data_IF_443959354260
#
_entry.id   IF_443959354260
#
_cell.length_a   1.000
_cell.length_b   1.000
_cell.length_c   1.000
_cell.angle_alpha   90.00
_cell.angle_beta   90.00
_cell.angle_gamma   90.00
#
_symmetry.space_group_name_H-M   'P 1'
#
loop_
_entity.id
_entity.type
_entity.pdbx_description
1 polymer ?
#
# COMPACT_ATOMS: atom_id res chain seq x y z
N UNK A 1 10.97 1.56 11.52
CA UNK A 1 11.51 2.96 10.72
C UNK A 1 11.32 3.32 9.30
N UNK A 2 11.17 2.17 8.05
CA UNK A 2 11.09 2.51 6.80
C UNK A 2 9.69 2.83 6.54
N UNK A 3 8.80 2.04 6.95
CA UNK A 3 7.04 2.84 6.88
C UNK A 3 6.82 3.86 7.46
N UNK A 4 7.81 4.79 8.68
CA UNK A 4 7.31 6.28 8.96
C UNK A 4 8.44 6.54 7.73
N UNK A 5 9.07 6.52 7.62
CA UNK A 5 10.13 7.29 6.56
C UNK A 5 9.73 7.46 5.34
N UNK A 6 9.03 6.37 4.92
CA UNK A 6 8.43 5.98 3.63
C UNK A 6 7.12 7.24 3.40
N UNK A 7 5.95 6.56 4.49
CA UNK A 7 5.18 7.48 4.42
C UNK A 7 5.11 9.34 4.46
N UNK A 8 5.62 9.53 5.37
CA UNK A 8 6.40 10.75 5.75
C UNK A 8 7.01 11.60 4.84
N UNK A 9 7.67 10.90 4.03
CA UNK A 9 8.45 11.81 2.85
C UNK A 9 7.49 12.05 1.61
N UNK A 10 6.57 10.66 1.72
CA UNK A 10 5.37 11.15 0.68
C UNK A 10 4.24 12.13 1.33
N UNK A 11 4.04 12.20 2.41
CA UNK A 11 3.47 13.48 2.79
C UNK A 11 4.11 14.48 2.83
N UNK A 12 5.16 14.88 3.10
CA UNK A 12 6.24 16.12 2.94
C UNK A 12 6.19 16.48 1.75
N UNK A 13 6.20 15.59 0.27
CA UNK A 13 6.72 15.59 -0.92
C UNK A 13 5.32 16.05 -1.21
N UNK A 14 3.99 15.88 -1.22
CA UNK A 14 2.76 16.29 -1.53
C UNK A 14 2.50 17.67 -1.09
N UNK A 15 2.81 17.85 0.38
CA UNK A 15 2.66 19.24 0.28
C UNK A 15 3.53 20.50 0.14
N UNK A 16 4.45 20.00 -0.62
CA UNK A 16 5.78 21.09 -1.81
C UNK A 16 4.78 21.47 -3.15
N UNK A 17 3.70 20.32 -3.25
CA UNK A 17 3.65 20.51 -4.49
C UNK A 17 1.70 20.54 -4.60
N UNK A 18 1.14 20.76 -3.39
CA UNK A 18 -0.07 21.02 -3.01
C UNK A 18 -0.64 22.73 -3.86
N UNK A 19 -1.76 22.29 -4.45
CA UNK A 19 -2.41 21.57 -4.67
C UNK A 19 -2.03 21.40 -5.72
N UNK A 20 -2.36 19.39 -5.57
CA UNK A 20 -2.07 18.64 -6.99
C UNK A 20 -2.93 17.40 -6.75
N UNK A 21 -3.68 17.54 -8.28
CA UNK A 21 -4.75 16.74 -7.80
C UNK A 21 -3.87 14.81 -8.47
N UNK A 22 -3.18 15.00 -8.76
CA UNK A 22 -2.60 13.08 -9.02
C UNK A 22 -0.69 13.81 -8.93
N UNK A 23 0.01 12.59 -8.26
CA UNK A 23 1.05 12.83 -8.46
C UNK A 23 1.90 12.17 -9.37
N UNK A 24 0.87 10.86 -10.45
CA UNK A 24 1.36 10.72 -11.21
C UNK A 24 1.62 12.01 -12.64
N UNK A 25 0.74 12.94 -12.56
CA UNK A 25 1.27 14.43 -12.90
C UNK A 25 2.28 14.63 -12.99
N UNK A 26 3.17 14.31 -12.00
CA UNK A 26 4.64 15.01 -11.73
C UNK A 26 5.74 14.07 -12.26
N UNK A 27 6.47 14.31 -13.16
CA UNK A 27 7.31 13.35 -13.52
C UNK A 27 8.68 12.69 -12.84
N UNK A 28 8.17 11.46 -12.66
CA UNK A 28 9.59 10.92 -11.40
C UNK A 28 9.51 11.07 -10.64
N UNK A 29 7.85 11.47 -10.03
CA UNK A 29 7.63 11.95 -8.20
C UNK A 29 8.28 10.87 -7.51
N UNK A 30 8.19 9.27 -7.67
CA UNK A 30 8.59 8.01 -7.04
C UNK A 30 9.93 8.25 -7.30
N UNK A 31 10.59 7.94 -7.88
CA UNK A 31 11.85 7.31 -8.76
C UNK A 31 12.92 8.61 -8.64
N UNK A 32 12.37 9.75 -8.25
CA UNK A 32 13.47 11.12 -7.70
C UNK A 32 13.86 11.07 -6.08
N UNK A 33 15.17 11.22 -6.05
CA UNK A 33 15.44 11.11 -4.86
C UNK A 33 15.15 11.76 -3.95
N UNK A 34 15.50 11.14 -2.18
CA UNK A 34 14.76 12.26 -1.61
C UNK A 34 15.39 12.16 -0.15
N UNK A 35 16.35 11.42 0.24
CA UNK A 35 16.98 11.35 1.25
C UNK A 35 18.72 10.24 1.53
N UNK A 36 19.33 10.46 2.06
CA UNK A 36 20.69 10.01 2.21
C UNK A 36 20.45 8.87 3.20
N UNK A 37 20.66 7.40 3.01
CA UNK A 37 21.22 6.86 4.69
C UNK A 37 22.21 5.93 4.28
N UNK A 38 23.29 6.43 5.21
CA UNK A 38 24.68 6.49 5.20
C UNK A 38 25.19 7.38 3.98
N UNK A 39 25.55 6.40 2.71
CA UNK A 39 26.50 6.83 1.69
C UNK A 39 25.71 6.84 0.46
N UNK A 40 24.48 6.52 0.43
CA UNK A 40 23.23 6.28 -0.23
C UNK A 40 21.73 6.54 -0.66
N UNK A 41 22.02 7.74 -1.58
CA UNK A 41 20.46 8.54 -1.86
C UNK A 41 19.57 7.68 -2.23
N UNK A 42 18.26 7.79 -1.76
CA UNK A 42 17.55 6.71 -1.97
C UNK A 42 16.29 7.27 -2.57
N UNK A 43 15.51 7.19 -3.38
CA UNK A 43 14.01 7.25 -3.54
C UNK A 43 13.20 6.51 -3.13
N UNK A 44 12.00 6.95 -3.13
CA UNK A 44 10.70 6.08 -2.92
C UNK A 44 11.00 4.74 -3.19
N UNK A 45 11.01 4.28 -4.67
CA UNK A 45 10.99 3.51 -5.06
C UNK A 45 11.97 2.40 -4.83
N UNK A 46 12.98 3.20 -4.69
CA UNK A 46 14.60 2.40 -4.06
C UNK A 46 14.12 1.84 -2.78
N UNK A 47 13.41 1.96 -1.98
CA UNK A 47 13.01 2.14 -0.45
C UNK A 47 11.90 0.63 -1.24
N UNK A 48 11.06 1.11 -1.81
CA UNK A 48 10.44 -0.45 -2.29
C UNK A 48 11.03 -1.68 -2.73
N UNK A 49 11.76 -1.52 -3.29
CA UNK A 49 13.21 -2.64 -4.29
C UNK A 49 13.92 -3.25 -2.84
N UNK A 50 15.00 -2.17 -2.73
CA UNK A 50 15.81 -2.34 -1.77
C UNK A 50 15.36 -2.76 -0.50
N UNK A 51 14.85 -2.26 0.39
CA UNK A 51 14.13 -2.71 1.78
C UNK A 51 12.71 -3.30 1.37
N UNK A 52 12.01 -3.04 1.25
CA UNK A 52 10.48 -4.22 1.61
C UNK A 52 11.09 -5.58 0.63
N UNK A 53 11.20 -5.43 -0.38
CA UNK A 53 11.30 -6.40 -0.86
C UNK A 53 12.75 -7.69 -1.19
N UNK A 54 13.10 -6.91 -0.53
CA UNK A 54 14.79 -7.48 -0.84
C UNK A 54 15.16 -7.64 0.77
N UNK A 55 15.31 -7.03 1.76
CA UNK A 55 15.77 -7.09 3.05
C UNK A 55 14.63 -7.85 4.06
N UNK A 56 13.53 -6.96 3.84
CA UNK A 56 12.54 -7.12 5.29
C UNK A 56 11.55 -8.28 4.57
N UNK A 57 10.75 -8.42 3.03
CA UNK A 57 10.14 -9.80 2.61
C UNK A 57 8.95 -9.97 3.67
N UNK A 58 8.23 -8.46 4.07
CA UNK A 58 7.26 -8.51 4.84
C UNK A 58 5.96 -8.05 4.27
N UNK A 59 4.99 -8.70 3.77
CA UNK A 59 4.02 -8.67 2.85
C UNK A 59 3.35 -7.68 3.24
N UNK A 60 2.84 -7.94 4.28
CA UNK A 60 2.07 -6.95 5.50
C UNK A 60 2.27 -5.26 5.22
N UNK A 61 3.33 -5.02 4.87
CA UNK A 61 4.08 -3.78 4.56
C UNK A 61 2.91 -3.04 3.72
N UNK A 62 2.18 -4.04 2.38
CA UNK A 62 2.07 -3.60 1.65
C UNK A 62 0.95 -2.55 1.97
N UNK A 63 0.15 -3.07 2.92
CA UNK A 63 -0.92 -2.50 3.59
C UNK A 63 -0.67 -1.18 4.73
N UNK A 64 0.00 -0.73 4.48
CA UNK A 64 0.94 0.07 5.67
C UNK A 64 1.76 1.29 5.28
N UNK A 65 2.21 1.23 3.68
CA UNK A 65 2.40 2.30 2.73
C UNK A 65 1.62 2.59 2.18
N UNK A 66 1.51 4.37 1.99
CA UNK A 66 1.01 5.26 1.47
C UNK A 66 1.41 5.94 0.08
N UNK A 67 0.75 6.18 -1.15
CA UNK A 67 1.34 6.69 -2.06
C UNK A 67 0.35 8.31 -2.30
N UNK A 68 -0.29 8.12 -1.37
CA UNK A 68 -1.26 9.25 -1.65
C UNK A 68 -2.39 9.47 -2.47
N UNK A 69 -2.67 8.58 -2.99
CA UNK A 69 -4.02 7.82 -3.83
C UNK A 69 -5.12 7.81 -3.11
N UNK A 70 -6.23 8.07 -3.73
CA UNK A 70 -7.70 7.68 -3.27
C UNK A 70 -7.50 6.53 -2.90
N UNK A 71 -7.45 6.02 -3.67
CA UNK A 71 -7.90 3.92 -3.70
C UNK A 71 -6.21 3.70 -2.79
N UNK A 72 -5.15 4.45 -2.00
CA UNK A 72 -4.10 4.01 -1.47
C UNK A 72 -4.36 3.50 -0.41
N UNK A 73 -4.12 2.54 0.24
CA UNK A 73 -4.48 2.15 2.04
C UNK A 73 -4.11 3.18 2.71
N UNK A 74 -4.83 2.94 3.58
CA UNK A 74 -5.18 4.37 4.61
C UNK A 74 -4.24 4.50 5.54
N UNK A 75 -3.43 5.97 5.39
CA UNK A 75 -2.68 6.41 6.41
C UNK A 75 -2.82 6.02 7.96
N UNK A 76 -1.86 5.11 8.91
CA UNK A 76 -1.86 5.01 10.09
C UNK A 76 -1.69 6.86 11.02
N UNK A 77 -2.86 6.66 11.64
CA UNK A 77 -3.31 7.76 12.71
C UNK A 77 -1.89 7.97 13.83
N UNK A 78 -1.31 7.10 13.81
CA UNK A 78 0.24 7.13 14.67
C UNK A 78 1.47 6.07 13.86
N UNK A 79 2.38 6.74 14.70
CA UNK A 79 3.56 6.01 13.58
C UNK A 79 4.50 4.59 14.32
N UNK A 80 4.90 4.52 13.24
CA UNK A 80 4.86 2.31 13.48
C UNK A 80 6.33 2.41 14.31
N UNK A 81 5.99 2.02 15.95
CA UNK A 81 6.53 1.60 16.46
C UNK A 81 7.29 0.29 16.47
N UNK A 82 8.50 -0.27 16.32
CA UNK A 82 9.74 -1.48 16.92
C UNK A 82 8.58 -2.00 16.99
N UNK A 83 8.42 -1.56 18.97
CA UNK A 83 7.72 -2.84 19.82
C UNK A 83 6.42 -2.97 19.32
N UNK A 84 5.63 -2.53 18.65
CA UNK A 84 4.27 -2.91 18.30
C UNK A 84 3.91 -3.25 16.56
N UNK A 85 5.43 -3.55 16.23
CA UNK A 85 5.14 -3.52 14.71
C UNK A 85 4.19 -4.51 14.26
N UNK A 86 4.46 -5.90 14.54
CA UNK A 86 3.69 -6.94 14.19
C UNK A 86 2.01 -6.32 14.69
N UNK A 87 1.59 -5.88 15.55
CA UNK A 87 0.18 -5.20 15.88
C UNK A 87 -0.22 -4.05 15.05
N UNK A 88 0.54 -3.53 14.81
CA UNK A 88 0.28 -2.22 13.85
C UNK A 88 -0.05 -2.74 12.23
N UNK A 89 1.10 -3.56 11.95
CA UNK A 89 0.90 -4.34 10.66
C UNK A 89 -0.37 -4.98 9.95
N UNK A 90 -0.87 -5.97 11.24
CA UNK A 90 -1.98 -6.59 11.30
C UNK A 90 -3.36 -5.90 11.40
N UNK A 91 -3.57 -4.65 12.02
CA UNK A 91 -4.46 -3.89 12.43
C UNK A 91 -4.81 -3.23 10.70
N UNK A 92 -3.69 -2.91 10.27
CA UNK A 92 -3.67 -2.00 8.99
C UNK A 92 -4.26 -3.05 7.81
N UNK A 93 -3.49 -4.74 7.44
CA UNK A 93 -4.11 -5.57 7.17
C UNK A 93 -5.48 -6.28 7.08
N UNK A 94 -5.90 -6.16 8.32
CA UNK A 94 -7.53 -6.53 8.59
C UNK A 94 -8.22 -5.35 8.52
N UNK A 95 -7.54 -4.11 8.45
CA UNK A 95 -8.28 -2.91 8.33
C UNK A 95 -8.58 -2.95 6.69
N UNK A 96 -7.85 -3.04 6.09
CA UNK A 96 -7.83 -3.28 4.31
C UNK A 96 -8.82 -4.23 4.23
N UNK A 97 -8.66 -5.34 4.18
CA UNK A 97 -9.59 -6.71 4.05
C UNK A 97 -11.09 -6.27 4.25
N UNK A 98 -11.06 -5.76 5.38
CA UNK A 98 -12.44 -5.15 5.96
C UNK A 98 -13.26 -4.32 4.94
N UNK A 99 -12.47 -3.84 4.50
CA UNK A 99 -13.26 -2.39 3.91
C UNK A 99 -13.57 -2.96 2.34
N UNK A 100 -15.00 -2.63 2.05
CA UNK A 100 -15.32 -3.09 0.90
C UNK A 100 -15.26 -2.32 -0.15
N UNK A 101 -14.70 -1.18 -0.07
CA UNK A 101 -13.75 -0.43 -1.04
C UNK A 101 -12.39 -0.98 -1.57
N UNK A 102 -11.93 -2.01 -0.53
CA UNK A 102 -10.78 -2.96 -1.22
C UNK A 102 -10.95 -4.04 -1.34
N UNK A 103 -12.02 -4.85 -0.73
CA UNK A 103 -12.43 -6.15 -1.24
C UNK A 103 -13.95 -6.52 -1.05
N UNK A 104 -14.33 -7.48 -2.05
CA UNK A 104 -15.65 -8.14 -2.06
C UNK A 104 -16.03 -9.09 -2.76
N UNK A 105 -16.37 -9.86 -2.27
CA UNK A 105 -16.99 -11.11 -3.31
C UNK A 105 -17.82 -11.37 -4.29
N UNK A 106 -17.52 -11.62 -5.04
CA UNK A 106 -18.76 -11.61 -6.41
C UNK A 106 -19.63 -13.04 -6.72
N UNK A 107 -20.29 -13.36 -5.68
CA UNK A 107 -20.97 -14.81 -5.20
C UNK A 107 -21.54 -15.32 -6.64
N UNK A 108 -21.91 -14.73 -7.24
CA UNK A 108 -22.67 -15.12 -8.91
C UNK A 108 -21.14 -15.53 -9.82
N UNK A 109 -20.48 -15.02 -9.47
CA UNK A 109 -19.44 -15.39 -10.78
C UNK A 109 -18.08 -15.58 -10.14
N UNK A 110 -18.18 -15.76 -8.67
CA UNK A 110 -16.83 -16.36 -8.34
C UNK A 110 -15.57 -16.07 -7.82
N UNK A 111 -16.04 -14.39 -8.30
CA UNK A 111 -14.83 -13.51 -7.79
C UNK A 111 -14.65 -12.81 -7.06
N UNK A 112 -13.42 -12.81 -6.25
CA UNK A 112 -12.47 -12.34 -5.12
C UNK A 112 -12.20 -11.14 -5.83
N UNK A 113 -13.14 -9.07 -5.87
CA UNK A 113 -12.46 -8.35 -6.37
C UNK A 113 -12.06 -7.65 -5.33
N UNK A 114 -10.37 -7.49 -5.64
CA UNK A 114 -9.39 -6.96 -5.19
C UNK A 114 -8.97 -5.78 -5.41
N UNK A 115 -8.83 -4.55 -4.28
CA UNK A 115 -8.14 -3.38 -4.98
C UNK A 115 -6.84 -3.51 -6.08
N UNK A 116 -6.32 -2.77 -6.39
CA UNK A 116 -5.46 -2.90 -7.15
C UNK A 116 -4.01 -2.97 -6.90
N UNK A 117 -4.12 -2.39 -5.72
CA UNK A 117 -2.62 -2.43 -4.83
C UNK A 117 -2.42 -3.76 -4.77
N UNK A 118 -3.12 -4.51 -4.62
CA UNK A 118 -2.70 -5.56 -4.52
C UNK A 118 -2.14 -6.63 -6.18
N UNK A 119 -2.54 -6.08 -7.24
CA UNK A 119 -1.73 -6.12 -8.53
C UNK A 119 -0.48 -5.37 -8.66
N UNK A 120 -0.27 -3.76 -8.01
CA UNK A 120 0.96 -2.82 -8.40
C UNK A 120 1.98 -4.06 -7.38
N UNK A 121 1.92 -4.42 -6.44
CA UNK A 121 2.90 -4.88 -5.21
C UNK A 121 2.46 -6.71 -5.48
N UNK A 122 1.98 -7.03 -6.24
CA UNK A 122 2.00 -9.29 -6.47
C UNK A 122 3.76 -9.39 -6.04
N UNK A 123 4.79 -9.15 -6.26
CA UNK A 123 5.74 -8.87 -6.42
C UNK A 123 6.31 -9.15 -4.91
N UNK A 124 6.19 -8.44 -3.50
CA UNK A 124 5.76 -8.18 -2.35
C UNK A 124 5.05 -9.52 -1.67
N UNK A 125 4.42 -10.11 -2.78
CA UNK A 125 3.53 -11.31 -1.82
C UNK A 125 4.35 -12.95 -2.82
N UNK A 126 4.76 -13.88 -1.81
CA UNK A 126 5.70 -15.49 -2.54
C UNK A 126 4.57 -16.37 -3.27
N UNK A 127 3.47 -16.01 -2.40
CA UNK A 127 2.47 -16.41 -3.01
C UNK A 127 0.90 -15.73 -2.54
N UNK A 128 0.38 -15.24 -3.23
CA UNK A 128 -0.64 -14.06 -2.99
C UNK A 128 -2.09 -15.13 -2.62
N UNK A 129 -2.40 -15.86 -2.97
CA UNK A 129 -3.63 -16.75 -3.02
C UNK A 129 -3.19 -17.26 -1.41
N UNK A 130 -1.94 -17.94 -1.11
CA UNK A 130 -1.75 -18.41 0.35
C UNK A 130 -1.70 -17.34 1.42
N UNK A 131 -1.35 -16.23 0.30
CA UNK A 131 -1.35 -14.90 1.73
C UNK A 131 -3.12 -14.43 2.14
N UNK A 132 -3.82 -14.63 1.40
CA UNK A 132 -5.00 -14.11 1.29
C UNK A 132 -5.89 -15.37 2.30
N UNK A 133 -5.31 -16.61 2.13
CA UNK A 133 -6.13 -17.54 2.86
C UNK A 133 -6.36 -17.30 4.18
N UNK A 134 -5.02 -16.54 4.73
CA UNK A 134 -4.92 -16.50 6.33
C UNK A 134 -6.21 -15.58 6.94
N UNK A 135 -6.68 -14.56 5.86
CA UNK A 135 -7.57 -13.76 5.75
C UNK A 135 -8.82 -13.83 5.54
N UNK A 136 -9.24 -14.81 4.33
CA UNK A 136 -10.66 -15.00 4.12
C UNK A 136 -11.04 -16.46 4.30
N UNK A 137 -10.95 -16.88 6.02
CA UNK A 137 -11.22 -17.96 6.37
C UNK A 137 -12.73 -17.81 6.13
N UNK A 138 -13.64 -19.44 5.52
CA UNK A 138 -14.65 -19.61 5.15
C UNK A 138 -14.98 -19.30 3.63
N UNK A 139 -13.84 -18.60 2.59
CA UNK A 139 -13.99 -18.54 1.36
C UNK A 139 -13.92 -19.82 0.38
N UNK A 140 -14.57 -20.71 -0.45
CA UNK A 140 -14.50 -21.61 -0.91
C UNK A 140 -13.26 -21.14 -1.65
N UNK A 141 -12.56 -22.74 -2.22
CA UNK A 141 -11.35 -22.71 -2.35
C UNK A 141 -11.22 -21.91 -4.14
N UNK A 142 -11.84 -22.32 -4.76
CA UNK A 142 -12.06 -22.31 -6.33
C UNK A 142 -13.29 -21.05 -6.84
N UNK A 143 -12.08 -19.62 -6.64
CA UNK A 143 -12.50 -18.29 -6.91
C UNK A 143 -11.53 -17.70 -7.83
N UNK A 144 -12.00 -16.86 -8.57
CA UNK A 144 -11.34 -16.28 -9.70
C UNK A 144 -10.51 -14.42 -8.69
N UNK A 145 -9.72 -14.19 -9.14
CA UNK A 145 -8.85 -12.91 -8.78
C UNK A 145 -9.39 -12.13 -9.96
N UNK A 146 -9.53 -10.68 -9.71
CA UNK A 146 -9.67 -9.91 -10.38
C UNK A 146 -9.89 -8.23 -9.64
N UNK A 147 -8.87 -7.33 -10.47
CA UNK A 147 -8.65 -6.28 -9.71
C UNK A 147 -9.72 -4.91 -10.14
N UNK A 148 -9.86 -4.54 -8.98
CA UNK A 148 -11.08 -3.18 -8.54
C UNK A 148 -9.86 -1.96 -9.98
N UNK A 149 -10.86 -0.77 -9.94
CA UNK A 149 -10.47 -0.12 -10.54
C UNK A 149 -9.58 0.89 -9.28
N UNK A 150 -8.04 1.55 -9.89
CA UNK A 150 -7.20 2.88 -8.89
C UNK A 150 -7.50 3.92 -8.99
N UNK A 151 -7.99 4.64 -8.54
CA UNK A 151 -8.25 6.19 -8.51
C UNK A 151 -7.02 6.76 -7.72
N UNK A 152 -6.29 7.14 -8.79
CA UNK A 152 -4.93 8.23 -8.53
C UNK A 152 -5.00 9.52 -8.14
N UNK A 153 -6.46 9.92 -7.88
CA UNK A 153 -6.59 11.61 -7.73
C UNK A 153 -6.14 11.22 -6.05
N UNK A 154 -6.01 12.45 -5.62
CA UNK A 154 -5.02 12.92 -4.01
C UNK A 154 -6.10 12.46 -3.45
N UNK A 155 -5.82 11.78 -2.24
CA UNK A 155 -6.48 11.35 -0.99
C UNK A 155 -7.00 12.81 -0.26
N UNK A 156 -7.71 13.93 -0.77
CA UNK A 156 -7.65 15.05 0.14
C UNK A 156 -8.94 14.82 0.56
N UNK A 157 -9.71 15.36 1.50
CA UNK A 157 -11.10 15.71 2.26
C UNK A 157 -11.73 16.90 1.30
N UNK A 158 -10.90 17.68 -0.03
CA UNK A 158 -11.21 19.05 -0.08
C UNK A 158 -12.24 18.91 -1.25
N UNK A 159 -12.13 18.01 -1.92
CA UNK A 159 -12.41 17.51 -3.44
C UNK A 159 -13.57 16.60 -3.53
N UNK A 160 -14.49 16.60 -2.03
CA UNK A 160 -15.76 16.01 -2.01
C UNK A 160 -16.75 17.12 -1.88
#
# INVERSE_FOLDING_TARGET
>A
AWLNLYNATILRDILKVYPVENLLKIPNFFGKPRFKVGDKNYSILDVEEAVFRQELQEPRTVFARVNGASSSPRLMREAYDPRKIDKQLEERTMAFFKDPANMHYDVPRKTLLLNATLAFYEKDFLDLRGFLANYLSGMAPNYYLSYLGYDWKLNDEKLH
#
